data_IF_876995624788
#
_entry.id   IF_876995624788
#
_cell.length_a   1.000
_cell.length_b   1.000
_cell.length_c   1.000
_cell.angle_alpha   90.00
_cell.angle_beta   90.00
_cell.angle_gamma   90.00
#
_symmetry.space_group_name_H-M   'P 1'
#
loop_
_entity.id
_entity.type
_entity.pdbx_description
1 polymer ?
#
# COMPACT_ATOMS: atom_id res chain seq x y z
N UNK A 1 3.87 -41.51 -22.33
CA UNK A 1 3.34 -40.13 -21.89
C UNK A 1 2.36 -40.51 -20.81
N UNK A 2 2.78 -40.56 -19.97
CA UNK A 2 1.73 -40.82 -18.73
C UNK A 2 1.27 -39.46 -18.15
N UNK A 3 0.40 -39.38 -18.10
CA UNK A 3 -0.68 -37.87 -17.42
C UNK A 3 -0.74 -38.14 -16.08
N UNK A 4 -0.79 -37.52 -15.09
CA UNK A 4 -0.32 -37.32 -13.90
C UNK A 4 -2.16 -36.76 -13.91
N UNK A 5 -3.15 -37.16 -13.63
CA UNK A 5 -4.42 -36.40 -13.21
C UNK A 5 -4.47 -36.22 -11.79
N UNK A 6 -4.25 -36.80 -11.08
CA UNK A 6 -4.87 -36.99 -9.33
C UNK A 6 -3.95 -36.17 -8.71
N UNK A 7 -3.44 -34.76 -8.74
CA UNK A 7 -2.61 -34.44 -7.72
C UNK A 7 -3.52 -33.10 -7.58
N UNK A 8 -4.67 -33.35 -7.74
CA UNK A 8 -5.20 -31.36 -7.70
C UNK A 8 -6.87 -32.06 -6.86
N UNK A 9 -7.13 -33.36 -7.00
CA UNK A 9 -8.81 -33.37 -6.28
C UNK A 9 -8.87 -33.90 -4.53
N UNK A 10 -8.44 -32.88 -4.36
CA UNK A 10 -8.18 -32.90 -2.69
C UNK A 10 -9.10 -31.64 -2.07
N UNK A 11 -10.05 -30.68 -3.38
CA UNK A 11 -10.49 -29.88 -3.10
C UNK A 11 -12.04 -30.45 -1.87
N UNK A 12 -11.63 -29.93 -0.63
CA UNK A 12 -13.22 -29.75 0.08
C UNK A 12 -13.37 -29.03 -0.81
N UNK A 13 -15.30 -29.27 -1.14
CA UNK A 13 -16.12 -28.31 -1.40
C UNK A 13 -16.34 -27.13 -0.81
N UNK A 14 -16.09 -25.83 -1.06
CA UNK A 14 -16.66 -24.77 -0.62
C UNK A 14 -17.51 -24.87 0.14
N UNK A 15 -17.23 -24.61 1.76
CA UNK A 15 -18.71 -25.07 2.85
C UNK A 15 -19.40 -23.31 2.67
N UNK A 16 -18.61 -22.55 2.75
CA UNK A 16 -19.51 -20.74 2.47
C UNK A 16 -19.43 -20.30 1.30
N UNK A 17 -20.43 -19.42 0.70
CA UNK A 17 -20.07 -18.45 -0.03
C UNK A 17 -19.31 -17.46 0.12
N UNK A 18 -18.27 -17.44 1.24
CA UNK A 18 -17.19 -16.58 1.62
C UNK A 18 -16.11 -17.16 0.96
N UNK A 19 -16.02 -18.79 0.85
CA UNK A 19 -14.80 -19.85 0.92
C UNK A 19 -15.06 -19.63 -0.73
N UNK A 20 -16.11 -19.56 -1.60
CA UNK A 20 -16.12 -19.66 -2.75
C UNK A 20 -15.93 -18.35 -3.38
N UNK A 21 -15.91 -17.54 -3.14
CA UNK A 21 -15.59 -16.33 -3.72
C UNK A 21 -13.69 -16.52 -3.53
N UNK A 22 -13.42 -16.74 -2.14
CA UNK A 22 -11.90 -16.76 -2.37
C UNK A 22 -11.36 -17.62 -2.76
N UNK A 23 -11.30 -19.47 -2.95
CA UNK A 23 -11.09 -20.19 -3.98
C UNK A 23 -10.77 -19.90 -5.23
N UNK A 24 -12.39 -19.00 -5.59
CA UNK A 24 -12.57 -18.67 -7.44
C UNK A 24 -11.82 -17.51 -7.86
N UNK A 25 -11.16 -16.64 -6.32
CA UNK A 25 -10.36 -15.17 -6.61
C UNK A 25 -11.82 -13.93 -6.83
N UNK A 26 -12.90 -14.42 -6.93
CA UNK A 26 -13.74 -13.40 -7.06
C UNK A 26 -14.14 -12.26 -7.17
N UNK A 27 -13.50 -10.97 -8.71
CA UNK A 27 -13.14 -10.05 -8.74
C UNK A 27 -14.72 -9.09 -9.12
N UNK A 28 -15.92 -9.90 -8.76
CA UNK A 28 -16.92 -8.88 -8.77
C UNK A 28 -17.46 -8.06 -7.88
N UNK A 29 -18.16 -6.77 -7.99
CA UNK A 29 -18.28 -5.95 -6.97
C UNK A 29 -19.43 -6.22 -5.81
N UNK A 30 -20.27 -7.61 -5.92
CA UNK A 30 -21.01 -8.27 -5.27
C UNK A 30 -20.23 -9.49 -4.45
N UNK A 31 -19.04 -9.40 -4.37
CA UNK A 31 -18.29 -10.91 -3.84
C UNK A 31 -17.89 -10.13 -2.13
N UNK A 32 -17.82 -11.04 -1.80
CA UNK A 32 -17.27 -10.64 -0.24
C UNK A 32 -16.16 -10.33 -0.51
N UNK A 33 -15.39 -8.75 0.36
CA UNK A 33 -13.65 -8.52 0.19
C UNK A 33 -13.22 -8.64 1.17
N UNK A 34 -12.35 -9.44 0.67
CA UNK A 34 -11.39 -10.18 1.65
C UNK A 34 -9.85 -10.12 1.56
N UNK A 35 -9.16 -9.08 2.09
CA UNK A 35 -7.84 -8.87 1.68
C UNK A 35 -6.97 -9.01 2.86
N UNK A 36 -5.23 -9.45 2.41
CA UNK A 36 -4.51 -9.60 3.82
C UNK A 36 -3.77 -8.78 4.11
N UNK A 37 -3.50 -7.53 5.04
CA UNK A 37 -2.25 -6.81 5.50
C UNK A 37 -1.50 -7.65 5.61
N UNK A 38 0.23 -8.20 4.96
CA UNK A 38 1.07 -8.58 5.50
C UNK A 38 2.27 -7.48 6.55
N UNK A 39 1.89 -6.11 6.60
CA UNK A 39 2.74 -5.54 7.25
C UNK A 39 2.21 -4.01 6.98
N UNK A 40 2.54 -3.30 7.70
CA UNK A 40 2.51 -1.91 8.30
C UNK A 40 3.59 -1.45 7.98
N UNK A 41 4.16 -0.29 7.34
CA UNK A 41 5.20 0.42 6.62
C UNK A 41 5.01 2.04 6.77
N UNK A 42 5.88 2.77 6.86
CA UNK A 42 5.53 4.40 7.50
C UNK A 42 6.56 4.89 6.16
N UNK A 43 5.89 5.83 5.39
CA UNK A 43 6.40 6.53 4.07
C UNK A 43 6.22 7.90 4.99
N UNK A 44 7.51 8.73 4.23
CA UNK A 44 7.22 10.09 4.50
C UNK A 44 6.54 10.66 3.60
N UNK A 45 5.48 11.43 4.20
CA UNK A 45 3.95 11.97 3.82
C UNK A 45 4.07 12.54 2.14
N UNK A 46 5.37 13.32 2.05
CA UNK A 46 5.66 13.99 0.70
C UNK A 46 5.79 13.17 -0.52
N UNK A 47 6.31 12.22 0.06
CA UNK A 47 6.28 10.63 -1.35
C UNK A 47 5.03 10.33 -1.70
N UNK A 48 3.88 11.17 -1.10
CA UNK A 48 2.50 10.13 -1.29
C UNK A 48 2.34 10.86 -3.04
N UNK A 49 1.15 10.32 -3.24
CA UNK A 49 1.33 10.84 -4.78
C UNK A 49 0.02 12.24 -4.79
N UNK A 50 -0.47 12.32 -3.86
CA UNK A 50 -1.38 13.92 -3.54
C UNK A 50 -0.19 15.01 -2.86
N UNK A 51 0.86 14.75 -2.16
CA UNK A 51 1.86 16.20 -1.98
C UNK A 51 2.66 15.54 -2.87
N UNK A 52 3.70 14.64 -3.71
CA UNK A 52 4.39 14.69 -5.28
C UNK A 52 4.12 15.82 -5.67
N UNK A 53 5.07 16.73 -5.67
CA UNK A 53 5.53 18.00 -6.19
C UNK A 53 5.44 17.22 -7.19
N UNK A 54 4.48 18.47 -8.22
CA UNK A 54 4.49 17.82 -9.95
C UNK A 54 6.41 18.00 -10.58
N UNK A 55 6.98 16.95 -10.43
CA UNK A 55 8.66 17.30 -11.22
C UNK A 55 8.34 17.85 -12.10
N UNK A 56 9.05 19.15 -12.28
CA UNK A 56 8.65 20.14 -13.52
C UNK A 56 8.74 19.46 -14.90
N UNK A 57 8.06 19.86 -15.84
CA UNK A 57 8.13 18.98 -17.33
C UNK A 57 9.65 19.19 -17.72
N UNK A 58 9.50 18.64 -18.20
CA UNK A 58 11.59 18.47 -19.13
C UNK A 58 11.40 20.03 -20.07
N UNK A 59 10.22 20.62 -20.33
CA UNK A 59 10.34 21.83 -21.59
C UNK A 59 10.28 22.74 -20.64
N UNK A 60 9.88 22.82 -18.87
CA UNK A 60 9.65 24.03 -18.25
C UNK A 60 11.14 23.77 -17.57
N UNK A 61 12.08 22.69 -17.12
CA UNK A 61 13.92 22.77 -17.41
C UNK A 61 14.15 23.20 -18.29
N UNK A 62 14.09 22.93 -19.22
CA UNK A 62 14.02 23.66 -20.57
C UNK A 62 14.35 25.25 -20.13
N UNK A 63 12.90 25.79 -20.39
CA UNK A 63 12.49 27.24 -20.08
C UNK A 63 13.77 28.08 -19.23
N UNK A 64 13.53 27.29 -18.08
CA UNK A 64 14.37 27.99 -16.75
C UNK A 64 16.22 27.53 -17.31
N UNK A 65 16.29 27.11 -17.60
CA UNK A 65 18.11 26.79 -18.40
C UNK A 65 18.09 27.80 -19.00
N UNK A 66 17.30 28.09 -20.21
CA UNK A 66 17.72 28.94 -21.47
C UNK A 66 17.48 30.18 -20.57
N UNK A 67 16.01 30.65 -19.94
CA UNK A 67 16.22 32.19 -19.01
C UNK A 67 17.59 32.03 -18.39
N UNK A 68 17.84 31.15 -17.46
CA UNK A 68 18.86 31.40 -16.67
C UNK A 68 20.40 31.64 -17.62
N UNK A 69 20.41 31.13 -18.62
CA UNK A 69 21.70 31.21 -19.89
C UNK A 69 21.63 32.71 -20.66
N UNK A 70 20.45 33.19 -21.09
CA UNK A 70 20.32 34.61 -21.04
C UNK A 70 20.19 35.55 -20.30
N UNK A 71 20.35 35.53 -18.84
CA UNK A 71 20.33 36.32 -18.09
C UNK A 71 21.43 36.42 -17.86
N UNK A 72 22.85 35.44 -17.75
CA UNK A 72 24.05 35.38 -17.61
C UNK A 72 24.70 36.33 -18.45
N UNK A 73 24.17 36.11 -19.89
CA UNK A 73 24.43 37.01 -21.16
C UNK A 73 24.16 38.00 -21.25
N UNK A 74 22.95 38.73 -20.59
CA UNK A 74 22.66 39.78 -20.36
C UNK A 74 23.57 40.94 -19.45
N UNK A 75 24.48 40.19 -18.21
CA UNK A 75 25.33 40.81 -17.39
C UNK A 75 26.84 40.64 -17.98
N UNK A 76 27.03 40.14 -19.22
CA UNK A 76 28.49 40.38 -19.73
C UNK A 76 29.01 41.80 -20.07
N UNK A 77 29.43 42.80 -19.39
CA UNK A 77 30.07 43.78 -19.53
C UNK A 77 31.33 43.50 -20.19
N UNK A 78 31.79 43.85 -21.19
CA UNK A 78 33.47 43.50 -21.77
C UNK A 78 34.25 44.19 -21.18
N UNK A 79 35.01 43.62 -19.91
CA UNK A 79 36.07 43.94 -19.22
C UNK A 79 36.97 42.58 -19.70
N UNK A 80 37.88 42.95 -20.13
CA UNK A 80 39.00 42.63 -21.17
C UNK A 80 40.23 41.77 -20.07
N UNK A 81 41.25 40.93 -20.38
CA UNK A 81 42.09 40.44 -20.55
C UNK A 81 42.70 38.90 -18.75
N UNK A 82 43.37 38.06 -19.60
CA UNK A 82 43.71 36.84 -19.04
C UNK A 82 43.12 35.72 -18.63
N UNK A 83 43.83 34.99 -19.49
CA UNK A 83 43.67 33.40 -19.32
C UNK A 83 44.68 33.19 -17.97
N UNK A 84 44.19 32.06 -17.06
CA UNK A 84 44.82 31.19 -16.61
C UNK A 84 44.75 29.83 -17.06
N UNK A 85 46.03 29.45 -17.45
CA UNK A 85 46.20 27.67 -18.09
C UNK A 85 45.50 26.84 -16.27
N UNK A 86 45.42 25.75 -16.94
CA UNK A 86 44.75 24.64 -16.09
C UNK A 86 45.88 24.36 -15.10
N UNK A 87 45.85 24.00 -13.99
CA UNK A 87 47.23 23.01 -13.54
C UNK A 87 46.12 22.14 -12.90
N UNK A 88 46.69 20.41 -13.27
CA UNK A 88 46.34 19.58 -13.20
C UNK A 88 47.00 19.09 -11.48
N UNK A 89 46.15 18.11 -11.08
CA UNK A 89 46.17 17.63 -9.96
C UNK A 89 45.39 18.26 -8.37
N UNK A 90 43.99 18.31 -8.37
CA UNK A 90 43.85 18.45 -7.01
C UNK A 90 42.37 17.03 -6.87
N UNK A 91 42.70 15.69 -6.49
CA UNK A 91 41.18 14.65 -6.28
C UNK A 91 40.41 15.52 -5.29
N UNK A 92 39.09 15.47 -5.58
CA UNK A 92 38.09 15.54 -4.59
C UNK A 92 38.12 15.25 -3.61
N UNK A 93 38.64 15.65 -2.02
CA UNK A 93 38.44 15.34 -0.57
C UNK A 93 36.83 15.61 -0.53
N UNK A 94 36.77 14.47 0.02
CA UNK A 94 35.43 13.58 0.84
C UNK A 94 35.04 15.17 1.63
N UNK A 95 34.29 15.93 1.39
CA UNK A 95 33.91 17.06 2.65
C UNK A 95 32.94 16.19 3.02
N UNK A 96 33.49 15.48 4.35
CA UNK A 96 32.35 15.02 5.67
C UNK A 96 31.34 16.30 5.43
N UNK A 97 30.16 16.53 5.46
CA UNK A 97 29.42 16.97 6.05
C UNK A 97 28.88 16.69 7.52
N UNK A 98 29.50 17.96 8.02
CA UNK A 98 28.84 17.68 9.66
C UNK A 98 27.98 17.67 9.71
N UNK A 99 27.08 16.60 10.36
CA UNK A 99 25.66 17.14 10.96
C UNK A 99 25.42 18.09 11.94
N UNK A 100 24.61 19.13 11.99
CA UNK A 100 24.79 20.09 13.07
C UNK A 100 23.44 19.23 13.48
N UNK A 101 23.39 18.85 14.94
CA UNK A 101 22.35 18.60 15.63
C UNK A 101 21.80 19.82 15.51
N UNK A 102 20.49 20.01 14.65
CA UNK A 102 19.63 21.26 14.76
C UNK A 102 18.49 21.45 13.87
N UNK A 103 18.20 20.48 13.20
CA UNK A 103 17.09 20.37 12.52
C UNK A 103 16.19 19.14 12.14
N UNK A 104 15.69 18.49 13.30
CA UNK A 104 14.84 17.62 13.23
C UNK A 104 13.91 18.28 12.64
N UNK A 105 13.62 18.33 11.54
CA UNK A 105 12.11 18.62 10.50
C UNK A 105 11.24 17.22 11.26
N UNK A 106 10.27 17.40 11.89
CA UNK A 106 9.14 16.62 12.03
C UNK A 106 8.90 16.27 10.60
N UNK A 107 9.59 15.01 10.34
CA UNK A 107 9.03 14.08 9.18
C UNK A 107 7.80 13.58 9.42
N UNK A 108 6.55 14.36 8.43
CA UNK A 108 5.74 13.72 8.74
C UNK A 108 5.48 12.58 7.83
N UNK A 109 5.43 11.24 9.01
CA UNK A 109 5.14 9.96 8.18
C UNK A 109 3.55 9.65 8.22
N UNK A 110 3.50 9.07 6.91
CA UNK A 110 2.54 8.32 7.35
C UNK A 110 2.23 6.52 7.01
N UNK A 111 1.46 6.00 7.91
CA UNK A 111 1.61 4.60 7.90
C UNK A 111 0.54 3.46 6.80
N UNK A 112 1.63 3.43 5.92
CA UNK A 112 0.69 2.25 4.75
C UNK A 112 0.56 0.85 5.04
N UNK A 113 -0.39 0.09 4.91
CA UNK A 113 -0.73 -1.53 5.13
C UNK A 113 -0.53 -1.89 3.73
N UNK A 114 0.53 -2.99 3.61
CA UNK A 114 0.82 -4.05 2.53
C UNK A 114 -0.28 -4.59 1.90
N UNK A 115 -0.71 -5.08 1.21
CA UNK A 115 -1.97 -6.04 1.46
C UNK A 115 -2.10 -6.45 0.14
N UNK A 116 -2.80 -7.90 0.03
CA UNK A 116 -3.27 -8.90 -1.30
C UNK A 116 -4.56 -8.50 -1.12
N UNK A 117 -5.59 -8.48 -1.85
CA UNK A 117 -6.69 -9.06 -2.28
C UNK A 117 -6.97 -10.02 -2.72
N UNK A 118 -7.99 -10.90 -1.97
CA UNK A 118 -8.04 -12.55 -1.97
C UNK A 118 -9.52 -12.45 -3.02
N UNK A 119 -10.40 -11.63 -2.78
CA UNK A 119 -11.62 -11.98 -3.01
C UNK A 119 -12.49 -10.50 -3.16
N UNK A 120 -13.17 -9.77 -3.82
CA UNK A 120 -13.83 -8.94 -3.96
C UNK A 120 -13.41 -7.53 -4.30
N UNK A 121 -14.08 -6.38 -4.55
CA UNK A 121 -13.30 -5.69 -4.93
C UNK A 121 -13.39 -4.20 -3.90
N UNK A 122 -12.33 -3.58 -2.98
CA UNK A 122 -12.76 -2.62 -1.99
C UNK A 122 -12.10 -1.54 -2.80
N UNK A 123 -12.78 -0.19 -2.21
CA UNK A 123 -13.24 1.19 -2.39
C UNK A 123 -12.32 2.38 -1.42
N UNK A 124 -12.29 3.34 -2.15
CA UNK A 124 -11.39 4.15 -1.03
C UNK A 124 -12.94 5.02 -0.33
N UNK A 125 -13.18 5.35 0.80
CA UNK A 125 -14.23 5.36 1.72
C UNK A 125 -15.33 4.68 2.26
N UNK A 126 -15.05 3.07 1.73
CA UNK A 126 -15.36 1.50 1.81
C UNK A 126 -14.74 1.49 3.84
N UNK A 127 -15.89 1.03 4.40
CA UNK A 127 -15.76 0.65 5.69
C UNK A 127 -15.81 -0.40 5.94
N UNK A 128 -14.63 -1.44 6.43
CA UNK A 128 -14.17 -2.77 6.36
C UNK A 128 -13.61 -3.31 7.87
N UNK A 129 -13.88 -4.36 8.07
CA UNK A 129 -13.67 -5.51 9.41
C UNK A 129 -12.18 -5.44 9.15
N UNK A 130 -11.29 -5.03 10.04
CA UNK A 130 -9.84 -5.20 10.71
C UNK A 130 -9.97 -6.56 11.71
N UNK A 131 -9.35 -7.79 10.98
CA UNK A 131 -9.52 -8.54 11.75
C UNK A 131 -8.17 -9.28 12.40
N UNK A 132 -8.05 -9.04 13.59
CA UNK A 132 -6.61 -9.02 14.05
C UNK A 132 -6.19 -10.90 14.32
N UNK A 133 -4.31 -10.96 14.47
CA UNK A 133 -4.11 -12.35 14.17
C UNK A 133 -5.03 -13.58 15.78
N UNK A 134 -5.40 -12.66 16.43
CA UNK A 134 -5.60 -13.23 17.90
C UNK A 134 -7.23 -14.00 17.64
N UNK A 135 -7.60 -13.60 16.07
CA UNK A 135 -9.35 -14.20 15.91
C UNK A 135 -8.92 -15.76 15.84
N UNK A 136 -10.62 -16.28 16.49
CA UNK A 136 -10.30 -17.54 16.38
C UNK A 136 -11.35 -17.81 15.14
N UNK A 137 -10.94 -18.70 13.98
CA UNK A 137 -12.29 -18.82 12.85
C UNK A 137 -13.13 -19.83 13.67
N UNK A 138 -12.58 -20.96 14.30
CA UNK A 138 -13.78 -22.06 15.52
C UNK A 138 -14.60 -21.56 16.45
N UNK A 139 -14.56 -20.03 16.34
CA UNK A 139 -15.30 -19.96 17.44
C UNK A 139 -16.05 -18.78 16.76
N UNK A 140 -17.71 -18.46 17.00
CA UNK A 140 -18.37 -17.30 16.32
C UNK A 140 -18.09 -16.17 16.34
N UNK A 141 -17.99 -15.30 15.54
CA UNK A 141 -17.44 -13.70 15.41
C UNK A 141 -17.82 -12.91 16.58
N UNK A 142 -19.26 -13.51 17.32
CA UNK A 142 -19.92 -12.42 18.02
C UNK A 142 -19.41 -13.26 19.68
N UNK A 143 -18.62 -14.38 20.18
CA UNK A 143 -17.76 -14.95 20.91
C UNK A 143 -17.40 -13.87 21.85
N UNK A 144 -17.10 -13.68 23.08
CA UNK A 144 -16.16 -12.60 23.92
C UNK A 144 -14.50 -12.60 24.12
N UNK A 145 -14.18 -13.98 23.20
CA UNK A 145 -13.21 -14.28 22.40
C UNK A 145 -12.36 -13.27 21.17
N UNK A 146 -13.53 -13.05 20.72
CA UNK A 146 -13.23 -13.08 19.08
C UNK A 146 -13.73 -11.36 19.09
N UNK A 147 -14.51 -10.75 19.74
CA UNK A 147 -15.23 -9.41 19.83
C UNK A 147 -14.43 -8.14 20.02
N UNK A 148 -13.11 -8.51 20.56
CA UNK A 148 -12.25 -7.67 21.02
C UNK A 148 -10.95 -7.47 19.41
N UNK A 149 -11.18 -8.73 18.64
CA UNK A 149 -10.08 -8.78 17.60
C UNK A 149 -11.03 -8.57 16.20
N UNK A 150 -11.81 -7.95 16.12
CA UNK A 150 -12.76 -7.59 15.35
C UNK A 150 -12.79 -5.60 15.67
N UNK A 151 -11.90 -5.19 14.64
CA UNK A 151 -12.06 -3.57 15.05
C UNK A 151 -12.18 -2.71 13.15
N UNK A 152 -13.35 -2.27 13.60
CA UNK A 152 -14.51 -1.80 12.30
C UNK A 152 -13.08 -0.38 12.05
N UNK A 153 -13.08 -0.18 10.40
CA UNK A 153 -11.85 0.92 9.73
C UNK A 153 -12.35 1.35 8.62
N UNK A 154 -11.93 2.89 8.19
CA UNK A 154 -12.48 3.08 6.82
C UNK A 154 -11.13 3.56 5.97
N UNK A 155 -11.39 2.84 4.71
CA UNK A 155 -10.18 2.96 3.87
C UNK A 155 -10.26 4.40 3.20
N UNK A 156 -8.73 5.03 4.29
CA UNK A 156 -8.59 6.39 3.61
C UNK A 156 -8.25 7.00 2.00
N UNK A 157 -7.74 5.93 1.47
CA UNK A 157 -7.03 5.89 0.47
C UNK A 157 -6.74 4.60 -0.12
N UNK A 158 -5.88 4.18 -1.28
CA UNK A 158 -5.79 3.28 -1.65
C UNK A 158 -4.83 3.38 -2.89
N UNK A 159 -3.29 2.94 -2.89
CA UNK A 159 -2.28 2.71 -4.23
C UNK A 159 -1.58 1.56 -4.45
N UNK A 160 -1.52 1.63 -5.89
CA UNK A 160 -1.35 0.30 -6.25
C UNK A 160 0.32 0.98 -6.84
N UNK A 161 1.31 -0.25 -6.29
CA UNK A 161 2.76 -0.10 -6.49
C UNK A 161 3.20 -0.38 -7.89
N UNK A 162 4.26 0.41 -8.58
CA UNK A 162 4.65 0.80 -10.02
C UNK A 162 6.23 1.08 -9.23
N UNK A 163 6.79 -0.24 -9.71
CA UNK A 163 8.01 0.08 -9.21
C UNK A 163 8.13 0.72 -8.05
N UNK A 164 9.32 1.69 -7.58
CA UNK A 164 9.09 2.15 -6.35
C UNK A 164 8.14 3.32 -6.08
N UNK A 165 7.50 4.01 -7.17
CA UNK A 165 6.23 5.00 -6.83
C UNK A 165 4.98 4.30 -6.39
N UNK A 166 4.26 5.15 -5.80
CA UNK A 166 2.71 4.65 -5.38
C UNK A 166 1.96 5.39 -6.28
N UNK A 167 0.68 5.02 -6.95
CA UNK A 167 -0.43 5.62 -7.94
C UNK A 167 -1.56 5.35 -6.68
N UNK A 168 -2.21 6.57 -6.78
CA UNK A 168 -3.46 6.86 -6.04
C UNK A 168 -4.33 6.18 -7.18
N UNK A 169 -5.55 5.12 -6.69
CA UNK A 169 -6.62 4.74 -7.48
C UNK A 169 -7.88 4.39 -6.23
N UNK A 170 -9.35 4.75 -7.44
CA UNK A 170 -10.28 4.90 -6.05
C UNK A 170 -10.52 3.36 -6.03
N UNK A 171 -10.48 2.00 -6.72
CA UNK A 171 -10.98 1.02 -6.42
C UNK A 171 -9.84 -0.31 -6.36
N UNK A 172 -9.91 -1.07 -5.64
CA UNK A 172 -8.63 -2.55 -6.15
C UNK A 172 -9.23 -3.65 -6.59
N UNK A 173 -8.87 -4.45 -7.11
CA UNK A 173 -9.90 -5.92 -7.73
C UNK A 173 -9.06 -6.90 -7.14
N UNK A 174 -9.64 -8.13 -6.77
CA UNK A 174 -8.98 -9.42 -6.28
C UNK A 174 -8.15 -9.86 -7.02
N UNK A 175 -6.78 -10.28 -6.58
CA UNK A 175 -5.79 -10.75 -7.09
C UNK A 175 -4.51 -9.86 -7.65
N UNK A 176 -4.61 -8.67 -6.92
CA UNK A 176 -4.15 -7.34 -6.89
C UNK A 176 -3.39 -7.59 -5.59
N UNK A 177 -1.83 -6.67 -5.56
CA UNK A 177 -1.50 -5.84 -4.16
C UNK A 177 -1.54 -4.60 -4.41
N UNK A 178 -1.73 -3.97 -3.43
CA UNK A 178 -2.12 -2.45 -2.76
C UNK A 178 -1.69 -2.04 -1.75
N UNK A 179 -1.27 -0.93 -1.78
CA UNK A 179 -1.02 -0.25 -0.33
C UNK A 179 -2.51 0.39 0.14
N UNK A 180 -3.10 0.61 1.55
CA UNK A 180 -3.77 0.96 1.80
C UNK A 180 -3.83 2.59 3.39
N UNK A 181 -4.20 3.24 3.22
CA UNK A 181 -4.09 4.18 4.20
C UNK A 181 -5.25 4.34 5.05
N UNK A 182 -5.56 4.38 6.21
CA UNK A 182 -6.84 4.56 7.18
C UNK A 182 -6.81 3.53 7.94
N UNK A 183 -5.75 2.65 7.89
CA UNK A 183 -5.70 1.91 9.41
C UNK A 183 -5.19 1.63 10.96
N UNK A 184 -4.34 3.20 10.98
CA UNK A 184 -4.02 3.79 11.87
C UNK A 184 -4.68 3.33 13.04
N UNK A 185 -4.47 2.67 14.13
CA UNK A 185 -4.98 2.71 15.25
C UNK A 185 -5.67 1.64 15.21
N UNK A 186 -5.97 0.98 14.33
CA UNK A 186 -6.51 -0.33 14.04
C UNK A 186 -5.59 -1.28 13.93
N UNK A 187 -4.96 -1.66 13.17
CA UNK A 187 -3.86 -2.28 12.56
C UNK A 187 -2.44 -1.86 12.65
N UNK A 188 -1.46 -2.36 13.60
CA UNK A 188 -0.53 -2.53 13.77
C UNK A 188 0.79 -3.00 13.00
N UNK A 189 0.40 -4.23 12.92
CA UNK A 189 1.80 -5.21 11.92
C UNK A 189 0.69 -5.92 10.67
N UNK A 190 -0.19 -7.16 11.19
CA UNK A 190 -1.14 -7.59 10.37
C UNK A 190 -2.01 -8.02 10.32
N UNK A 191 -2.84 -7.90 9.79
CA UNK A 191 -4.71 -8.18 9.85
C UNK A 191 -5.44 -8.37 8.40
N UNK A 192 -6.35 -9.05 8.46
CA UNK A 192 -7.41 -9.96 7.48
C UNK A 192 -8.20 -8.51 7.32
N UNK A 193 -8.32 -8.08 6.23
CA UNK A 193 -9.68 -6.74 5.87
C UNK A 193 -10.63 -8.15 5.82
N UNK A 194 -12.14 -7.28 5.91
CA UNK A 194 -12.97 -8.69 5.63
C UNK A 194 -14.03 -7.27 5.60
N UNK A 195 -15.03 -7.49 4.48
CA UNK A 195 -16.05 -6.68 4.01
C UNK A 195 -16.99 -7.27 3.49
N UNK A 196 -18.93 -7.25 3.91
CA UNK A 196 -19.63 -8.16 3.40
C UNK A 196 -19.91 -8.14 1.96
N UNK A 197 -20.20 -9.03 1.35
CA UNK A 197 -20.88 -9.07 0.05
C UNK A 197 -22.37 -7.45 -0.25
N UNK A 198 -22.00 -7.01 -1.47
CA UNK A 198 -23.51 -6.23 -1.25
C UNK A 198 -24.54 -6.72 -1.80
N UNK A 199 -24.56 -7.74 -2.77
CA UNK A 199 -25.79 -8.73 -2.96
C UNK A 199 -26.11 -9.80 -1.55
N UNK A 200 -25.82 -9.65 -0.35
CA UNK A 200 -25.75 -10.19 0.51
C UNK A 200 -26.83 -8.94 1.68
N UNK A 201 -27.12 -8.26 1.21
CA UNK A 201 -27.88 -7.18 2.17
C UNK A 201 -29.35 -7.58 3.04
N UNK A 202 -29.93 -8.44 2.55
CA UNK A 202 -30.52 -9.55 3.58
C UNK A 202 -30.70 -10.17 4.78
N UNK A 203 -28.85 -10.41 4.75
CA UNK A 203 -28.82 -11.51 6.41
C UNK A 203 -27.91 -10.39 7.27
N UNK A 204 -28.24 -9.78 7.54
CA UNK A 204 -28.12 -8.24 8.72
C UNK A 204 -27.61 -9.47 10.16
N UNK A 205 -27.73 -10.86 10.08
CA UNK A 205 -27.49 -11.74 11.05
C UNK A 205 -26.39 -12.23 11.24
N UNK A 206 -25.81 -12.67 9.94
CA UNK A 206 -24.72 -13.82 10.08
C UNK A 206 -23.65 -13.28 9.70
N UNK A 207 -22.61 -12.78 10.78
CA UNK A 207 -20.91 -12.66 10.75
C UNK A 207 -20.46 -13.66 9.78
N UNK A 208 -21.05 -14.64 8.89
CA UNK A 208 -20.02 -15.81 7.93
C UNK A 208 -19.30 -15.00 6.95
N UNK A 209 -19.19 -14.15 6.67
CA UNK A 209 -18.23 -12.79 6.19
C UNK A 209 -17.14 -12.70 7.16
N UNK A 210 -16.74 -13.05 8.21
CA UNK A 210 -15.37 -12.56 8.74
C UNK A 210 -14.43 -14.01 9.10
N UNK A 211 -13.44 -13.42 8.46
CA UNK A 211 -11.91 -14.81 8.62
C UNK A 211 -10.81 -13.98 8.80
N UNK A 212 -10.39 -15.13 9.52
CA UNK A 212 -9.34 -14.29 9.86
C UNK A 212 -7.96 -15.91 9.05
N UNK A 213 -6.79 -14.57 7.63
CA UNK A 213 -6.22 -15.61 6.61
C UNK A 213 -5.00 -15.81 7.72
N UNK A 214 -4.62 -14.82 8.89
CA UNK A 214 -3.53 -14.86 9.38
C UNK A 214 -2.92 -16.31 10.70
N UNK A 215 -4.02 -16.27 11.24
CA UNK A 215 -4.36 -17.22 11.84
C UNK A 215 -3.77 -18.45 12.16
N UNK A 216 -2.73 -18.33 12.76
CA UNK A 216 -1.81 -19.94 12.36
C UNK A 216 -2.85 -21.14 13.34
N UNK A 217 -4.03 -21.73 12.40
CA UNK A 217 -5.01 -23.03 12.53
C UNK A 217 -3.60 -23.93 12.80
N UNK A 218 -2.45 -24.18 13.50
CA UNK A 218 -1.92 -25.58 14.03
C UNK A 218 -3.52 -26.68 14.39
N UNK A 219 -3.66 -26.79 13.08
CA UNK A 219 -4.36 -28.37 13.03
C UNK A 219 -2.77 -29.08 13.19
N UNK A 220 -2.57 -29.63 14.82
CA UNK A 220 -2.02 -30.62 15.03
C UNK A 220 -2.32 -31.87 14.20
N UNK A 221 -1.89 -32.28 13.99
CA UNK A 221 -2.34 -34.11 13.25
C UNK A 221 -1.55 -34.42 14.14
#
# INVERSE_FOLDING_TARGET
MMLYPDLFESHVAPKSSLEKDLYSCNASEDAHVVAYVSKMFALPTDRLPEHKKQTPSIDEVRGRAHEARVRVEGNREPSGAASPSPVPGQTPSETLIGESPGDRQEVNETLLGFARLYSGVIRVGSTVACVLPKYNNAVEPTHPHNKPHVINATVGALYTMMGRDLIAVDSVSAGNIFAIRGLQGSIWRRATICAPSTAGVREEHSHDWIINLGGVNRQVC
#
